data_IF_870852239925
#
_entry.id   IF_870852239925
#
_cell.length_a   1.000
_cell.length_b   1.000
_cell.length_c   1.000
_cell.angle_alpha   90.00
_cell.angle_beta   90.00
_cell.angle_gamma   90.00
#
_symmetry.space_group_name_H-M   'P 1'
#
loop_
_entity.id
_entity.type
_entity.pdbx_description
1 polymer ?
#
# COMPACT_ATOMS: atom_id res chain seq x y z
N UNK A 1 38.52 19.54 -6.85
CA UNK A 1 37.39 19.95 -6.02
C UNK A 1 36.41 21.05 -6.33
N UNK A 2 35.42 20.62 -6.81
CA UNK A 2 34.12 19.76 -5.72
C UNK A 2 33.30 19.08 -6.67
N UNK A 3 33.69 17.67 -6.64
CA UNK A 3 32.43 16.85 -6.71
C UNK A 3 30.75 17.59 -6.14
N UNK A 4 30.29 18.10 -7.18
CA UNK A 4 28.78 18.02 -6.84
C UNK A 4 28.04 17.01 -5.89
N UNK A 5 27.61 16.94 -4.82
CA UNK A 5 26.63 16.26 -4.12
C UNK A 5 25.48 16.35 -4.28
N UNK A 6 24.88 16.12 -5.34
CA UNK A 6 23.56 16.26 -5.51
C UNK A 6 22.38 15.48 -4.45
N UNK A 7 21.59 15.76 -3.50
CA UNK A 7 20.85 15.27 -2.73
C UNK A 7 19.89 14.68 -2.99
N UNK A 8 19.13 13.95 -2.26
CA UNK A 8 18.02 13.64 -2.28
C UNK A 8 17.49 13.86 -0.86
N UNK A 9 16.23 14.34 -0.94
CA UNK A 9 16.05 14.90 0.34
C UNK A 9 14.37 14.18 0.18
N UNK A 10 14.14 13.95 1.55
CA UNK A 10 12.83 13.28 1.89
C UNK A 10 12.35 14.22 2.98
N UNK A 11 11.01 14.39 2.67
CA UNK A 11 9.99 15.38 3.59
C UNK A 11 8.95 14.57 3.51
N UNK A 12 8.50 14.36 4.85
CA UNK A 12 6.87 14.32 5.58
C UNK A 12 6.54 14.64 6.56
N UNK A 13 5.23 14.76 6.06
CA UNK A 13 3.99 14.62 6.91
C UNK A 13 3.22 13.65 7.86
N UNK A 14 2.55 13.86 8.68
CA UNK A 14 1.78 12.62 9.29
C UNK A 14 0.78 13.72 10.16
N UNK A 15 -0.67 13.05 9.46
CA UNK A 15 -2.09 13.38 10.13
C UNK A 15 -2.89 12.30 10.60
N UNK A 16 -3.33 12.19 12.07
CA UNK A 16 -3.85 11.69 12.60
C UNK A 16 -5.61 11.14 12.05
N UNK A 17 -5.98 10.21 11.14
CA UNK A 17 -7.32 10.00 10.75
C UNK A 17 -8.15 8.55 11.14
N UNK A 18 -9.24 8.54 11.26
CA UNK A 18 -9.86 7.56 11.75
C UNK A 18 -10.76 7.15 10.61
N UNK A 19 -11.08 5.60 10.28
CA UNK A 19 -11.69 5.08 9.42
C UNK A 19 -13.06 4.01 10.13
N UNK A 20 -14.06 3.90 10.12
CA UNK A 20 -14.89 2.92 10.52
C UNK A 20 -14.99 1.87 8.98
N UNK A 21 -14.33 0.76 9.88
CA UNK A 21 -14.18 -0.29 8.94
C UNK A 21 -15.11 -1.26 8.66
N UNK A 22 -16.57 -0.61 9.28
CA UNK A 22 -17.46 -1.82 9.43
C UNK A 22 -18.74 -0.96 8.12
N UNK A 23 -18.48 0.14 8.40
CA UNK A 23 -19.51 0.68 8.21
C UNK A 23 -20.07 0.95 6.38
N UNK A 24 -19.14 0.93 5.50
CA UNK A 24 -19.10 0.27 3.98
C UNK A 24 -19.15 -1.16 3.71
N UNK A 25 -19.16 -1.81 4.75
CA UNK A 25 -19.73 -3.52 4.89
C UNK A 25 -20.73 -3.67 4.18
N UNK A 26 -21.32 -4.65 3.67
CA UNK A 26 -22.38 -5.26 3.54
C UNK A 26 -23.23 -5.78 4.42
N UNK A 27 -24.25 -4.97 4.37
CA UNK A 27 -25.60 -5.18 5.72
C UNK A 27 -25.58 -6.30 6.38
N UNK A 28 -25.40 -7.36 6.11
CA UNK A 28 -24.96 -8.70 6.31
C UNK A 28 -23.83 -9.21 7.36
N UNK A 29 -22.93 -8.38 6.67
CA UNK A 29 -21.56 -9.10 7.67
C UNK A 29 -21.07 -7.75 8.43
N UNK A 30 -22.14 -6.50 8.56
CA UNK A 30 -21.58 -5.71 9.43
C UNK A 30 -21.60 -6.18 11.15
N UNK A 31 -22.72 -7.38 11.61
CA UNK A 31 -23.30 -7.80 12.73
C UNK A 31 -21.69 -8.14 13.34
N UNK A 32 -21.05 -9.53 12.44
CA UNK A 32 -19.90 -10.15 12.65
C UNK A 32 -18.92 -9.07 12.66
N UNK A 33 -18.29 -8.09 11.72
CA UNK A 33 -17.57 -6.99 11.83
C UNK A 33 -17.57 -6.40 12.74
N UNK A 34 -18.56 -5.27 13.25
CA UNK A 34 -18.51 -5.30 15.00
C UNK A 34 -18.04 -6.00 15.97
N UNK A 35 -18.25 -7.33 15.79
CA UNK A 35 -17.36 -8.24 17.07
C UNK A 35 -15.64 -8.00 16.81
N UNK A 36 -15.34 -8.27 15.36
CA UNK A 36 -14.03 -8.36 15.61
C UNK A 36 -12.89 -6.81 15.62
N UNK A 37 -13.84 -5.57 15.13
CA UNK A 37 -13.15 -4.45 15.06
C UNK A 37 -13.89 -3.30 16.39
N UNK A 38 -14.83 -3.76 16.77
CA UNK A 38 -15.70 -3.34 18.42
C UNK A 38 -16.65 -2.06 17.27
N UNK A 39 -16.91 -0.90 17.63
CA UNK A 39 -18.02 0.27 17.31
C UNK A 39 -17.04 1.27 17.38
N UNK A 40 -16.20 1.29 17.73
CA UNK A 40 -15.31 2.84 17.86
C UNK A 40 -14.11 2.60 16.07
N UNK A 41 -14.17 4.09 15.86
CA UNK A 41 -13.78 4.28 14.32
C UNK A 41 -11.61 3.63 15.00
N UNK A 42 -11.56 2.79 13.57
CA UNK A 42 -10.03 2.71 14.17
C UNK A 42 -9.20 3.51 13.43
N UNK A 43 -8.45 4.34 14.53
CA UNK A 43 -7.29 4.83 14.52
C UNK A 43 -6.08 4.73 13.33
N UNK A 44 -5.77 5.67 12.30
CA UNK A 44 -4.66 5.53 11.61
C UNK A 44 -3.71 6.98 11.22
N UNK A 45 -2.54 6.80 10.87
CA UNK A 45 -1.67 7.79 10.61
C UNK A 45 -1.91 8.06 9.01
N UNK A 46 -1.83 8.71 8.49
CA UNK A 46 -2.08 9.33 6.89
C UNK A 46 -0.21 9.78 7.33
N UNK A 47 0.58 9.30 6.15
CA UNK A 47 1.73 9.95 6.05
C UNK A 47 1.95 10.54 4.43
N UNK A 48 2.04 11.55 4.19
CA UNK A 48 2.33 12.04 3.19
C UNK A 48 3.89 12.15 3.17
N UNK A 49 4.27 11.66 1.87
CA UNK A 49 5.88 11.09 1.76
C UNK A 49 6.25 12.30 -0.12
N UNK A 50 7.27 13.07 0.19
CA UNK A 50 7.40 13.67 -0.41
C UNK A 50 8.91 13.56 -1.16
N UNK A 51 9.78 13.00 -2.48
CA UNK A 51 11.13 13.37 -2.64
C UNK A 51 11.63 14.33 -3.10
N UNK A 52 12.88 15.19 -3.15
CA UNK A 52 13.11 15.69 -3.84
C UNK A 52 14.67 15.43 -4.86
N UNK A 53 15.06 15.86 -5.65
CA UNK A 53 16.40 16.25 -6.17
C UNK A 53 16.87 17.75 -6.22
N UNK A 54 18.03 18.30 -5.20
CA UNK A 54 18.61 19.38 -5.11
C UNK A 54 17.69 20.04 -4.56
N UNK A 55 16.68 19.48 -3.39
CA UNK A 55 15.88 20.17 -3.05
C UNK A 55 15.07 21.17 -3.63
N UNK A 56 15.19 21.50 -5.31
CA UNK A 56 14.07 21.86 -6.20
C UNK A 56 13.44 21.09 -7.06
N UNK A 57 14.00 19.76 -7.24
CA UNK A 57 12.75 18.92 -8.04
C UNK A 57 12.19 17.69 -7.39
N UNK A 58 11.07 18.09 -7.35
CA UNK A 58 10.02 16.92 -6.62
C UNK A 58 9.45 16.15 -7.87
N UNK A 59 9.93 14.83 -7.70
CA UNK A 59 9.97 13.70 -8.66
C UNK A 59 9.25 12.30 -7.98
N UNK A 60 8.92 12.55 -6.86
CA UNK A 60 7.86 11.14 -6.25
C UNK A 60 7.58 11.91 -4.69
N UNK A 61 6.15 11.64 -5.08
CA UNK A 61 4.76 11.26 -4.13
C UNK A 61 4.53 10.25 -3.74
N UNK A 62 3.90 10.14 -2.30
CA UNK A 62 3.60 8.93 -2.20
C UNK A 62 2.71 8.94 -0.55
N UNK A 63 1.63 8.42 -0.58
CA UNK A 63 0.47 8.89 0.58
C UNK A 63 0.55 7.43 0.81
N UNK A 64 0.67 7.04 2.20
CA UNK A 64 0.23 5.62 2.93
C UNK A 64 -0.25 5.98 4.11
N UNK A 65 -0.88 5.01 4.79
CA UNK A 65 -2.11 4.88 6.00
C UNK A 65 -1.22 3.72 6.79
N UNK A 66 -1.03 4.07 7.98
CA UNK A 66 -0.42 3.23 8.85
C UNK A 66 -1.53 2.85 10.60
N UNK A 67 -1.99 1.47 10.08
CA UNK A 67 -2.82 1.18 11.22
C UNK A 67 -2.10 0.67 12.12
N UNK A 68 -1.32 1.02 13.71
CA UNK A 68 -1.16 0.78 14.21
C UNK A 68 -1.05 -0.70 15.10
N UNK A 69 -3.24 -0.84 14.69
CA UNK A 69 -3.67 -1.52 15.67
C UNK A 69 -4.66 -2.14 14.21
N UNK A 70 -4.72 -2.86 13.87
CA UNK A 70 -6.33 -3.73 13.07
C UNK A 70 -5.95 -4.98 13.03
N UNK A 71 -6.88 -5.13 14.65
CA UNK A 71 -7.24 -6.81 14.92
C UNK A 71 -6.40 -7.18 15.79
N UNK A 72 -5.25 -6.77 16.20
CA UNK A 72 -3.87 -7.20 16.76
C UNK A 72 -2.54 -7.16 15.80
N UNK A 73 -2.86 -6.89 14.76
CA UNK A 73 -1.93 -6.36 14.07
C UNK A 73 -1.56 -4.88 13.19
N UNK A 74 -0.30 -4.37 13.08
CA UNK A 74 -0.23 -3.66 12.84
C UNK A 74 -0.21 -3.89 11.09
N UNK A 75 -0.66 -2.83 10.26
CA UNK A 75 -0.55 -2.51 8.85
C UNK A 75 -0.20 -1.44 8.26
N UNK A 76 0.62 -1.54 7.20
CA UNK A 76 0.96 -0.40 6.15
C UNK A 76 0.71 -0.66 5.16
N UNK A 77 0.17 0.39 4.67
CA UNK A 77 -0.18 0.80 2.99
C UNK A 77 -0.31 1.88 2.18
N UNK A 78 -0.01 1.48 0.92
CA UNK A 78 0.67 3.01 0.59
C UNK A 78 -0.72 2.95 -0.29
N UNK A 79 -1.59 3.63 -0.13
CA UNK A 79 -2.64 4.03 -1.04
C UNK A 79 -2.64 5.15 -2.15
N UNK A 80 -1.58 6.01 -1.99
CA UNK A 80 -1.51 6.89 -4.02
C UNK A 80 0.04 7.12 -3.36
N UNK A 81 0.73 6.92 -5.10
CA UNK A 81 1.69 7.11 -5.36
C UNK A 81 1.85 7.82 -6.68
N UNK A 82 2.56 8.86 -6.80
CA UNK A 82 2.57 9.56 -8.24
C UNK A 82 4.36 9.99 -8.57
N UNK A 83 4.31 10.12 -9.56
CA UNK A 83 5.79 10.74 -9.85
C UNK A 83 5.94 11.56 -11.18
N UNK A 84 6.80 12.32 -11.41
CA UNK A 84 6.98 13.09 -12.53
C UNK A 84 8.52 12.77 -13.67
N UNK A 85 8.53 12.37 -14.22
CA UNK A 85 9.65 12.29 -15.05
C UNK A 85 11.02 13.05 -14.99
N UNK A 86 10.98 14.12 -14.63
CA UNK A 86 12.16 15.51 -13.89
C UNK A 86 13.38 14.82 -13.46
N UNK A 87 13.61 13.41 -12.43
CA UNK A 87 14.47 12.86 -12.04
C UNK A 87 15.62 12.44 -12.70
N UNK A 88 16.83 13.58 -12.95
CA UNK A 88 18.02 13.31 -13.56
C UNK A 88 18.96 12.17 -13.30
N UNK A 89 18.34 10.91 -14.04
CA UNK A 89 19.19 9.66 -13.47
C UNK A 89 20.48 9.42 -13.79
N UNK A 90 20.53 10.19 -15.19
CA UNK A 90 22.14 10.05 -16.11
C UNK A 90 22.57 11.04 -15.81
N UNK A 91 23.20 11.32 -14.66
CA UNK A 91 24.01 12.31 -13.96
C UNK A 91 24.93 11.64 -13.31
N UNK A 92 24.00 10.48 -12.77
CA UNK A 92 24.64 9.65 -11.53
C UNK A 92 24.81 8.08 -11.86
N UNK A 93 23.96 7.42 -11.94
CA UNK A 93 23.20 6.59 -11.80
C UNK A 93 23.38 5.62 -13.36
N UNK A 94 23.79 4.59 -13.13
CA UNK A 94 23.59 3.38 -14.64
C UNK A 94 22.53 2.90 -14.82
N UNK A 95 21.42 3.17 -13.78
CA UNK A 95 20.11 2.50 -13.54
C UNK A 95 18.78 3.52 -13.90
N UNK A 96 17.73 2.86 -14.28
CA UNK A 96 16.67 3.93 -14.76
C UNK A 96 15.68 4.25 -13.41
N UNK A 97 15.14 5.04 -13.90
CA UNK A 97 14.00 6.28 -12.74
C UNK A 97 12.79 5.21 -11.94
N UNK A 98 12.48 4.30 -13.01
CA UNK A 98 11.43 3.58 -12.06
C UNK A 98 12.82 2.37 -10.75
N UNK A 99 14.11 1.94 -11.02
CA UNK A 99 14.66 1.21 -9.85
C UNK A 99 14.69 2.42 -8.81
N UNK A 100 15.23 3.83 -8.73
CA UNK A 100 15.19 4.70 -7.82
C UNK A 100 13.61 4.41 -6.79
N UNK A 101 12.85 4.61 -7.74
CA UNK A 101 11.61 4.67 -6.56
C UNK A 101 11.22 3.46 -6.18
N UNK A 102 11.72 2.03 -6.62
CA UNK A 102 11.97 0.87 -5.87
C UNK A 102 12.55 0.73 -4.56
N UNK A 103 13.32 1.84 -4.59
CA UNK A 103 14.40 1.97 -3.68
C UNK A 103 13.64 2.66 -2.36
N UNK A 104 12.83 3.73 -3.14
CA UNK A 104 12.03 4.47 -1.81
C UNK A 104 10.89 3.96 -1.46
N UNK A 105 9.99 3.25 -2.31
CA UNK A 105 8.94 2.42 -1.61
C UNK A 105 9.32 1.14 -0.65
N UNK A 106 10.52 0.46 -1.14
CA UNK A 106 11.29 -0.64 -0.21
C UNK A 106 11.75 0.19 1.33
N UNK A 107 12.35 1.09 1.05
CA UNK A 107 12.93 2.35 2.25
C UNK A 107 12.19 2.32 3.16
N UNK A 108 10.68 2.64 2.78
CA UNK A 108 9.58 3.13 2.95
C UNK A 108 9.13 2.08 4.00
N UNK A 109 8.80 0.80 3.68
CA UNK A 109 8.77 -0.65 4.21
C UNK A 109 9.75 -1.10 5.33
N UNK A 110 10.97 -1.10 4.62
CA UNK A 110 12.11 -1.23 5.40
C UNK A 110 11.97 -0.36 7.12
N UNK A 111 11.75 0.90 6.45
CA UNK A 111 11.35 2.14 8.14
C UNK A 111 10.07 1.58 8.64
N UNK A 112 9.05 1.02 8.22
CA UNK A 112 8.27 0.36 8.81
C UNK A 112 8.13 -0.64 9.53
N UNK A 113 9.08 -1.35 9.39
CA UNK A 113 9.19 -3.20 10.30
C UNK A 113 9.97 -2.45 10.91
N UNK A 114 10.69 -1.56 10.74
CA UNK A 114 12.10 -1.05 12.61
C UNK A 114 11.22 -0.40 13.10
N UNK A 115 10.44 -0.08 13.25
CA UNK A 115 9.27 0.45 13.65
C UNK A 115 8.30 -0.77 14.34
N UNK A 116 8.32 -1.45 14.25
CA UNK A 116 7.28 -2.75 14.21
C UNK A 116 6.21 -2.94 14.30
N UNK A 117 5.54 -2.42 12.53
CA UNK A 117 5.05 -2.73 11.82
C UNK A 117 5.27 -4.21 11.23
N UNK A 118 3.97 -4.75 11.01
CA UNK A 118 4.25 -6.49 10.76
C UNK A 118 3.86 -6.83 9.12
N UNK A 119 2.48 -5.78 8.51
CA UNK A 119 2.45 -6.42 7.16
C UNK A 119 2.20 -5.26 6.53
N UNK A 120 2.20 -5.39 5.15
CA UNK A 120 2.00 -4.68 4.40
C UNK A 120 1.19 -4.76 2.74
N UNK A 121 0.93 -3.74 2.76
CA UNK A 121 -0.30 -3.82 1.34
C UNK A 121 -0.17 -2.80 0.15
N UNK A 122 -0.54 -3.17 -0.99
CA UNK A 122 -0.16 -1.99 -2.25
C UNK A 122 -1.00 -2.83 -2.96
N UNK A 123 -2.21 -2.04 -3.59
CA UNK A 123 -3.01 -2.14 -4.53
C UNK A 123 -2.30 -1.49 -6.12
N UNK A 124 -2.11 -2.34 -7.05
CA UNK A 124 -1.27 -1.53 -8.57
C UNK A 124 -3.09 -1.46 -8.98
N UNK A 125 -3.37 -0.03 -9.02
CA UNK A 125 -4.40 0.38 -9.87
C UNK A 125 -3.20 1.46 -10.88
N UNK A 126 -3.12 0.99 -12.39
CA UNK A 126 -2.86 1.77 -13.09
C UNK A 126 -3.43 3.14 -13.88
N UNK A 127 -2.99 4.51 -13.61
CA UNK A 127 -4.02 5.47 -13.78
C UNK A 127 -3.71 5.49 -15.23
N UNK A 128 -5.10 6.14 -15.49
CA UNK A 128 -5.38 6.58 -16.85
C UNK A 128 -4.83 7.72 -17.03
N UNK A 129 -4.53 8.19 -18.55
CA UNK A 129 -3.63 9.27 -19.04
C UNK A 129 -4.60 10.61 -18.97
N UNK A 130 -3.97 11.11 -18.16
CA UNK A 130 -5.16 12.91 -17.72
C UNK A 130 -5.83 12.64 -16.32
N UNK A 131 -5.21 11.65 -15.73
CA UNK A 131 -6.14 11.51 -14.12
C UNK A 131 -4.58 12.02 -13.49
N UNK A 132 -5.17 12.89 -12.93
CA UNK A 132 -3.99 13.92 -11.57
C UNK A 132 -4.65 13.19 -10.04
N UNK A 133 -3.58 12.01 -10.06
CA UNK A 133 -3.36 11.38 -8.70
C UNK A 133 -2.76 12.26 -7.59
N UNK A 134 -1.66 12.79 -8.01
CA UNK A 134 -1.04 14.19 -6.79
C UNK A 134 -0.86 15.21 -6.99
N UNK A 135 0.24 14.75 -8.06
CA UNK A 135 0.23 16.19 -9.17
C UNK A 135 -0.57 16.60 -10.21
N UNK A 136 -0.71 17.42 -10.30
CA UNK A 136 -1.34 17.94 -11.52
C UNK A 136 -0.90 18.37 -12.65
N UNK A 137 -1.39 18.18 -13.76
CA UNK A 137 -0.86 18.51 -15.23
C UNK A 137 0.56 17.52 -15.27
N UNK A 138 0.33 16.30 -15.49
CA UNK A 138 1.50 15.92 -15.54
C UNK A 138 2.42 16.19 -17.22
N UNK A 139 3.63 16.49 -17.55
CA UNK A 139 4.22 15.97 -18.82
C UNK A 139 3.74 15.42 -19.93
N UNK A 140 3.31 15.97 -20.86
CA UNK A 140 2.94 15.21 -22.09
C UNK A 140 4.08 13.82 -22.49
N UNK A 141 5.26 14.25 -22.16
CA UNK A 141 6.31 12.92 -23.04
C UNK A 141 6.14 11.83 -21.21
N UNK A 142 5.34 12.17 -20.47
CA UNK A 142 5.25 10.99 -19.25
C UNK A 142 4.82 9.92 -19.90
N UNK A 143 5.18 8.43 -19.51
CA UNK A 143 4.76 7.34 -20.05
C UNK A 143 4.57 6.63 -18.83
N UNK A 144 2.96 6.36 -19.12
CA UNK A 144 2.10 5.44 -17.96
C UNK A 144 2.07 4.14 -17.99
N UNK A 145 2.49 3.44 -16.92
CA UNK A 145 2.32 1.91 -17.21
C UNK A 145 1.00 1.70 -17.51
N UNK A 146 0.88 0.88 -18.53
CA UNK A 146 -0.58 -0.74 -18.71
C UNK A 146 -0.83 -1.04 -17.03
N UNK A 147 -1.57 -1.46 -16.56
CA UNK A 147 -1.92 -2.35 -15.71
C UNK A 147 -1.42 -3.63 -15.70
N UNK A 148 -1.00 -4.51 -16.80
CA UNK A 148 -0.41 -5.75 -16.38
C UNK A 148 1.04 -5.15 -15.72
N UNK A 149 1.38 -3.99 -16.82
CA UNK A 149 3.21 -3.58 -16.84
C UNK A 149 3.60 -3.12 -15.11
N UNK A 150 2.40 -2.30 -14.58
CA UNK A 150 2.49 -1.88 -13.50
C UNK A 150 2.77 -3.37 -12.17
N UNK A 151 1.64 -4.30 -12.99
CA UNK A 151 1.54 -5.19 -11.45
C UNK A 151 3.13 -6.10 -11.82
N UNK A 152 3.56 -6.49 -13.07
CA UNK A 152 4.95 -6.76 -13.02
C UNK A 152 6.20 -5.86 -12.32
N UNK A 153 5.60 -4.32 -12.84
CA UNK A 153 6.95 -3.41 -12.02
C UNK A 153 6.97 -3.75 -10.29
N UNK A 154 5.53 -3.71 -9.91
CA UNK A 154 6.03 -4.24 -8.43
C UNK A 154 5.89 -5.54 -7.96
N UNK A 155 5.53 -6.42 -8.82
CA UNK A 155 6.32 -8.06 -8.62
C UNK A 155 7.81 -7.75 -8.58
N UNK A 156 8.43 -7.42 -9.46
CA UNK A 156 9.77 -6.65 -9.66
C UNK A 156 10.39 -6.55 -8.65
N UNK A 157 9.91 -5.45 -7.79
CA UNK A 157 10.23 -4.24 -6.88
C UNK A 157 10.17 -5.34 -5.32
N UNK A 158 9.07 -6.18 -5.23
CA UNK A 158 8.58 -6.99 -4.24
C UNK A 158 10.02 -8.44 -4.21
N UNK A 159 9.79 -8.67 -4.96
CA UNK A 159 11.03 -9.94 -5.10
C UNK A 159 12.81 -9.34 -4.79
N UNK A 160 12.82 -8.31 -5.21
CA UNK A 160 14.09 -7.50 -4.40
C UNK A 160 13.51 -7.34 -3.26
N UNK A 161 12.43 -6.94 -2.90
CA UNK A 161 12.49 -6.79 -0.84
C UNK A 161 12.58 -8.07 -0.84
N UNK A 162 12.08 -9.52 -1.01
CA UNK A 162 12.37 -10.35 -0.25
C UNK A 162 14.31 -11.00 -0.43
N UNK A 163 14.66 -10.46 -1.44
CA UNK A 163 16.53 -10.60 -1.42
C UNK A 163 16.86 -9.51 -0.47
N UNK A 164 16.36 -8.65 -0.30
CA UNK A 164 16.95 -7.51 0.74
C UNK A 164 16.71 -7.94 2.19
N UNK A 165 15.67 -8.89 1.98
CA UNK A 165 15.24 -9.55 3.40
C UNK A 165 14.42 -8.79 4.19
N UNK A 166 13.44 -7.31 3.38
CA UNK A 166 12.50 -6.84 3.96
C UNK A 166 11.24 -7.22 4.11
N UNK A 167 11.09 -8.03 3.22
CA UNK A 167 9.83 -9.47 2.87
C UNK A 167 10.31 -10.39 3.28
N UNK A 168 9.22 -11.20 4.68
CA UNK A 168 9.54 -12.73 5.10
C UNK A 168 9.71 -13.87 3.70
N UNK A 169 8.68 -13.71 2.73
CA UNK A 169 8.26 -14.02 1.51
C UNK A 169 7.48 -13.65 0.40
N UNK A 170 7.50 -14.63 -0.85
CA UNK A 170 6.61 -14.13 -1.83
C UNK A 170 5.05 -12.97 -0.95
N UNK A 171 4.34 -12.15 -1.88
CA UNK A 171 3.45 -11.62 -1.52
C UNK A 171 2.36 -13.09 -1.67
N UNK A 172 0.99 -12.68 -0.99
CA UNK A 172 -0.18 -13.03 -1.60
C UNK A 172 -0.84 -12.20 -2.02
N UNK A 173 -1.75 -12.58 -3.31
CA UNK A 173 -2.52 -11.71 -3.93
C UNK A 173 -3.93 -12.17 -3.78
N UNK A 174 -5.05 -11.61 -4.13
CA UNK A 174 -6.33 -12.08 -4.24
C UNK A 174 -6.37 -13.21 -4.33
N UNK A 175 -5.91 -13.97 -5.53
CA UNK A 175 -6.03 -15.72 -6.03
C UNK A 175 -5.77 -16.19 -4.50
N UNK A 176 -4.22 -16.13 -4.08
CA UNK A 176 -4.12 -16.68 -2.95
C UNK A 176 -4.58 -16.29 -1.96
N UNK A 177 -5.63 -15.73 -1.56
CA UNK A 177 -6.44 -15.58 -0.12
C UNK A 177 -7.57 -16.08 -0.59
N UNK A 178 -8.19 -16.23 -2.13
CA UNK A 178 -9.34 -16.62 -2.42
C UNK A 178 -9.07 -17.88 -1.81
N UNK A 179 -7.76 -19.03 -2.27
CA UNK A 179 -7.28 -19.95 -2.70
C UNK A 179 -7.03 -20.90 -0.89
N UNK A 180 -6.75 -19.49 0.15
CA UNK A 180 -6.87 -19.92 1.54
C UNK A 180 -7.97 -19.96 2.09
N UNK A 181 -9.19 -19.20 1.79
CA UNK A 181 -10.05 -19.38 2.07
C UNK A 181 -11.33 -20.53 1.44
N UNK A 182 -10.82 -20.99 0.87
CA UNK A 182 -11.51 -22.47 -0.53
C UNK A 182 -11.21 -23.32 0.86
N UNK A 183 -10.07 -23.77 0.73
CA UNK A 183 -9.49 -24.56 1.35
C UNK A 183 -9.48 -24.51 2.80
N UNK A 184 -10.04 -23.69 3.80
CA UNK A 184 -10.47 -23.50 5.10
C UNK A 184 -11.94 -23.75 4.94
N UNK A 185 -12.87 -23.34 3.76
CA UNK A 185 -14.42 -23.70 3.78
C UNK A 185 -14.08 -25.21 3.76
N UNK A 186 -13.72 -26.01 2.92
CA UNK A 186 -13.56 -27.80 2.83
C UNK A 186 -13.36 -28.23 3.89
N UNK A 187 -12.23 -27.45 4.97
CA UNK A 187 -11.96 -28.48 5.94
C UNK A 187 -13.13 -28.23 7.24
N UNK A 188 -13.87 -27.24 6.86
CA UNK A 188 -15.13 -26.92 7.62
C UNK A 188 -16.28 -27.81 7.37
N UNK A 189 -17.10 -28.11 5.95
CA UNK A 189 -17.48 -28.87 4.92
C UNK A 189 -17.51 -30.16 5.53
N UNK A 190 -16.07 -30.47 5.99
CA UNK A 190 -16.26 -31.93 6.50
C UNK A 190 -16.37 -32.36 7.91
N UNK A 191 -17.24 -31.51 8.57
CA UNK A 191 -17.74 -31.02 10.25
C UNK A 191 -18.91 -30.98 10.46
N UNK A 192 -19.49 -30.19 9.71
CA UNK A 192 -21.24 -30.66 9.98
C UNK A 192 -21.84 -30.41 8.86
N UNK A 193 -23.03 -31.09 9.07
CA UNK A 193 -24.62 -30.95 8.11
C UNK A 193 -25.39 -30.20 9.07
N UNK A 194 -25.64 -29.01 8.71
CA UNK A 194 -26.97 -28.34 8.50
C UNK A 194 -26.72 -27.08 8.50
N UNK A 195 -27.44 -26.67 7.15
CA UNK A 195 -28.76 -25.03 7.31
C UNK A 195 -28.75 -24.34 5.92
N UNK A 196 -29.93 -24.65 5.46
CA UNK A 196 -30.69 -24.17 4.33
C UNK A 196 -30.53 -22.86 4.03
N UNK A 197 -31.11 -21.85 5.19
CA UNK A 197 -30.39 -20.32 5.00
C UNK A 197 -29.10 -19.89 5.33
N UNK A 198 -28.25 -20.95 5.78
CA UNK A 198 -26.84 -20.10 5.66
C UNK A 198 -26.30 -19.92 4.47
N UNK A 199 -26.77 -21.06 3.38
CA UNK A 199 -26.42 -21.23 1.85
C UNK A 199 -26.87 -20.01 1.60
N UNK A 200 -28.13 -19.32 1.19
CA UNK A 200 -28.81 -18.62 0.57
C UNK A 200 -27.49 -16.97 0.70
N UNK A 201 -27.26 -16.75 2.08
CA UNK A 201 -26.58 -15.64 2.70
C UNK A 201 -24.60 -15.69 1.93
N UNK A 202 -24.46 -16.96 2.33
CA UNK A 202 -22.85 -17.20 1.59
C UNK A 202 -23.54 -17.42 -0.09
N UNK A 203 -23.87 -17.97 -0.63
CA UNK A 203 -24.23 -17.55 -2.11
C UNK A 203 -24.14 -15.86 -2.57
N UNK A 204 -24.67 -15.14 -1.89
CA UNK A 204 -24.83 -13.79 -2.41
C UNK A 204 -23.14 -13.13 -2.34
N UNK A 205 -22.93 -13.42 -1.03
CA UNK A 205 -21.21 -12.77 -0.43
C UNK A 205 -20.15 -13.16 -1.69
N UNK A 206 -20.61 -14.94 -1.71
CA UNK A 206 -19.38 -15.76 -2.77
C UNK A 206 -19.91 -15.14 -4.35
N UNK A 207 -21.06 -14.88 -4.27
CA UNK A 207 -21.05 -14.20 -6.15
C UNK A 207 -20.49 -12.69 -6.27
N UNK A 208 -20.54 -11.90 -5.21
CA UNK A 208 -19.91 -10.56 -5.25
C UNK A 208 -18.54 -10.61 -5.16
N UNK A 209 -17.83 -11.33 -4.20
CA UNK A 209 -16.55 -12.34 -4.35
C UNK A 209 -15.85 -12.33 -5.24
N UNK A 210 -16.67 -13.51 -6.04
CA UNK A 210 -16.84 -14.16 -7.57
C UNK A 210 -16.24 -13.41 -8.51
N UNK A 211 -16.57 -12.19 -8.48
CA UNK A 211 -16.53 -10.89 -9.21
C UNK A 211 -15.27 -10.33 -8.99
N UNK A 212 -14.92 -9.65 -7.98
CA UNK A 212 -13.98 -9.57 -7.36
C UNK A 212 -12.55 -9.83 -7.60
N UNK A 213 -12.70 -11.57 -7.87
CA UNK A 213 -11.93 -12.17 -8.04
C UNK A 213 -11.26 -12.44 -9.20
N UNK A 214 -12.43 -11.93 -10.36
CA UNK A 214 -12.10 -12.02 -11.67
C UNK A 214 -11.14 -11.05 -12.22
N UNK A 215 -11.11 -9.75 -11.66
CA UNK A 215 -10.90 -8.57 -12.45
C UNK A 215 -9.70 -7.91 -11.30
N UNK A 216 -9.86 -8.47 -10.00
CA UNK A 216 -8.66 -8.16 -8.87
C UNK A 216 -7.56 -9.44 -8.98
N UNK A 217 -7.67 -10.52 -9.64
CA UNK A 217 -6.64 -11.43 -8.96
C UNK A 217 -5.17 -11.28 -8.88
N UNK A 218 -4.73 -10.57 -9.30
CA UNK A 218 -3.50 -10.50 -9.57
C UNK A 218 -2.93 -8.68 -8.98
N UNK A 219 -3.57 -7.90 -9.06
CA UNK A 219 -3.37 -6.60 -8.65
C UNK A 219 -3.33 -5.87 -7.28
N UNK A 220 -3.43 -6.83 -6.23
CA UNK A 220 -3.16 -6.48 -4.84
C UNK A 220 -2.01 -7.47 -4.64
N UNK A 221 -1.44 -6.78 -3.68
CA UNK A 221 -0.28 -7.41 -3.22
C UNK A 221 -0.37 -7.17 -1.55
N UNK A 222 -0.08 -8.16 -0.51
CA UNK A 222 -0.05 -8.34 0.78
C UNK A 222 0.92 -8.73 1.42
N UNK A 223 2.15 -8.31 1.87
CA UNK A 223 3.00 -8.76 2.74
C UNK A 223 3.60 -8.64 3.77
N UNK A 224 3.97 -10.03 4.06
CA UNK A 224 4.63 -10.04 5.32
C UNK A 224 6.16 -9.73 5.70
N UNK A 225 5.73 -8.63 6.77
CA UNK A 225 6.93 -7.70 7.03
C UNK A 225 8.29 -8.76 7.83
N UNK A 226 9.64 -8.85 7.03
CA UNK A 226 10.59 -9.70 8.12
C UNK A 226 10.85 -8.79 9.00
N UNK A 227 11.61 -9.46 10.23
CA UNK A 227 12.11 -9.02 11.78
C UNK A 227 13.17 -7.54 10.92
N UNK A 228 13.25 -6.37 11.68
CA UNK A 228 14.04 -5.76 10.98
C UNK A 228 15.59 -6.08 11.11
N UNK A 229 16.69 -5.66 10.90
CA UNK A 229 18.19 -5.81 11.26
C UNK A 229 18.10 -5.17 12.44
N UNK A 230 17.83 -3.30 12.25
CA UNK A 230 18.06 -2.51 13.24
C UNK A 230 16.84 -2.35 13.50
N UNK A 231 16.19 -2.57 14.94
CA UNK A 231 14.77 -1.62 15.43
C UNK A 231 14.98 -0.29 15.55
N UNK A 232 14.22 0.35 15.91
CA UNK A 232 13.73 1.42 15.76
C UNK A 232 12.66 1.85 17.09
N UNK A 233 12.90 2.39 18.17
CA UNK A 233 11.56 3.20 18.99
C UNK A 233 10.77 4.28 17.15
N UNK A 234 9.44 3.93 17.32
CA UNK A 234 8.71 4.51 16.98
C UNK A 234 8.49 6.50 17.03
N UNK A 235 8.81 6.99 15.99
CA UNK A 235 8.94 8.47 16.38
C UNK A 235 7.94 9.08 17.09
N UNK A 236 8.35 10.08 18.18
CA UNK A 236 7.30 10.46 18.62
C UNK A 236 7.20 11.68 18.13
N UNK A 237 7.76 12.34 17.37
CA UNK A 237 7.80 13.69 16.30
C UNK A 237 6.82 13.47 15.17
N UNK A 238 5.67 13.81 15.01
CA UNK A 238 5.04 14.00 14.36
C UNK A 238 5.09 15.97 13.41
N UNK A 239 5.33 15.59 12.23
CA UNK A 239 5.27 17.05 11.21
C UNK A 239 3.89 16.96 10.69
N UNK A 240 3.18 18.10 11.08
CA UNK A 240 2.02 18.19 10.37
C UNK A 240 2.31 19.50 9.47
N UNK A 241 1.38 19.49 8.51
CA UNK A 241 0.76 20.51 7.60
C UNK A 241 -0.12 20.71 7.15
N UNK A 242 -0.68 21.93 6.85
CA UNK A 242 -1.63 22.25 6.09
C UNK A 242 -2.29 21.38 4.89
N UNK A 243 -1.48 22.44 4.18
CA UNK A 243 -1.33 21.74 2.64
C UNK A 243 -0.64 20.44 2.10
N UNK A 244 0.57 20.51 2.82
CA UNK A 244 1.42 19.10 2.57
C UNK A 244 1.00 18.08 3.19
N UNK A 245 0.40 17.89 4.02
CA UNK A 245 0.24 17.25 4.81
C UNK A 245 -1.64 16.17 4.70
N UNK A 246 -1.80 17.04 3.13
CA UNK A 246 -3.03 15.68 3.13
C UNK A 246 -3.33 16.18 1.66
N UNK A 247 -3.36 15.22 0.50
CA UNK A 247 -3.42 14.98 -0.84
C UNK A 247 -4.19 15.83 -1.70
N UNK A 248 -5.90 16.30 -0.48
CA UNK A 248 -6.60 16.91 -1.29
C UNK A 248 -5.94 18.20 -1.45
N UNK A 249 -5.49 19.09 0.15
CA UNK A 249 -5.51 19.94 0.16
C UNK A 249 -3.94 20.67 -0.41
N UNK A 250 -3.44 19.36 -0.77
CA UNK A 250 -2.35 19.74 -1.97
C UNK A 250 -2.69 19.76 -3.18
N UNK A 251 -3.81 19.10 -3.59
CA UNK A 251 -4.24 19.47 -5.27
C UNK A 251 -5.22 20.56 -5.10
N UNK A 252 -5.59 21.92 -4.41
CA UNK A 252 -5.84 22.81 -4.27
C UNK A 252 -5.48 24.12 -4.37
#
# INVERSE_FOLDING_TARGET
>A
ETRWNQKVVVVSFTRKKEADLVEDRPQHLKKEFRKLYGRAPTEYTERVIYVFQDTDVLFFSMVAHEYPNHNGISYCLIDTLDTIPFFDVHRRLPVGRGAVYHEIILAYFDYMRSIGFQKGHIWADAPIPGDDLFFTCHPSTQLYLTQNKLEGWYEAMLRKGVVDGIFKKEWTNFAGFKKAVENLIQDMEAVEKDKENETKMVTKYAKYMASQFQNHTKDTFWMDLAPPLEPMEPETRRWTHEALGDKHAFLE
#
